data_IF_734919057068
#
_entry.id   IF_734919057068
#
_cell.length_a   1.000
_cell.length_b   1.000
_cell.length_c   1.000
_cell.angle_alpha   90.00
_cell.angle_beta   90.00
_cell.angle_gamma   90.00
#
_symmetry.space_group_name_H-M   'P 1'
#
loop_
_entity.id
_entity.type
_entity.pdbx_description
1 polymer ?
#
# COMPACT_ATOMS: atom_id res chain seq x y z
N UNK A 1 24.04 68.73 -60.39
CA UNK A 1 22.79 68.28 -59.74
C UNK A 1 21.80 69.71 -58.52
N UNK A 2 20.73 70.06 -58.62
CA UNK A 2 20.11 71.07 -57.78
C UNK A 2 19.87 69.77 -55.88
N UNK A 3 20.59 70.89 -55.14
CA UNK A 3 20.86 70.68 -53.60
C UNK A 3 19.50 69.69 -53.07
N UNK A 4 18.71 69.97 -53.71
CA UNK A 4 17.32 69.59 -53.45
C UNK A 4 16.68 68.06 -53.66
N UNK A 5 17.33 67.69 -54.70
CA UNK A 5 17.11 66.02 -55.44
C UNK A 5 18.43 65.26 -54.29
N UNK A 6 19.41 65.67 -53.74
CA UNK A 6 20.07 65.17 -52.39
C UNK A 6 19.35 65.15 -51.06
N UNK A 7 18.78 66.22 -50.60
CA UNK A 7 17.84 66.27 -49.90
C UNK A 7 16.48 64.87 -49.94
N UNK A 8 15.67 65.21 -50.88
CA UNK A 8 15.19 64.06 -51.13
C UNK A 8 15.44 62.62 -50.83
N UNK A 9 16.54 62.31 -51.84
CA UNK A 9 17.03 61.11 -51.47
C UNK A 9 17.82 60.93 -50.44
N UNK A 10 18.47 61.21 -49.53
CA UNK A 10 18.80 61.31 -47.89
C UNK A 10 17.37 61.22 -47.37
N UNK A 11 16.13 61.61 -47.25
CA UNK A 11 15.04 61.47 -46.49
C UNK A 11 14.62 60.50 -46.96
N UNK A 12 14.49 59.82 -48.27
CA UNK A 12 13.73 58.41 -48.70
C UNK A 12 14.89 57.57 -48.35
N UNK A 13 15.77 57.75 -48.16
CA UNK A 13 16.97 56.73 -47.69
C UNK A 13 17.24 56.27 -46.00
N UNK A 14 16.96 57.61 -45.30
CA UNK A 14 16.83 57.77 -43.68
C UNK A 14 15.53 56.94 -43.45
N UNK A 15 14.60 57.32 -44.17
CA UNK A 15 12.79 57.09 -43.80
C UNK A 15 12.57 55.76 -44.39
N UNK A 16 13.87 54.63 -45.25
CA UNK A 16 13.11 53.41 -45.33
C UNK A 16 14.27 52.57 -44.29
N UNK A 17 15.62 52.78 -43.86
CA UNK A 17 16.36 52.83 -43.22
C UNK A 17 16.32 52.81 -41.70
N UNK A 18 15.92 54.15 -41.41
CA UNK A 18 15.45 54.60 -39.75
C UNK A 18 14.22 53.63 -39.39
N UNK A 19 13.40 53.01 -40.64
CA UNK A 19 12.04 52.21 -40.46
C UNK A 19 12.31 50.54 -40.00
N UNK A 20 13.44 50.23 -40.42
CA UNK A 20 13.91 49.19 -40.34
C UNK A 20 15.05 49.35 -39.17
N UNK A 21 15.42 49.89 -38.61
CA UNK A 21 16.24 49.72 -37.10
C UNK A 21 15.07 50.56 -36.02
N UNK A 22 14.20 50.96 -36.36
CA UNK A 22 12.69 50.76 -35.44
C UNK A 22 12.02 49.55 -34.76
N UNK A 23 12.12 49.12 -35.87
CA UNK A 23 11.51 47.52 -36.41
C UNK A 23 12.13 46.89 -34.91
N UNK A 24 13.33 46.56 -35.51
CA UNK A 24 14.68 45.89 -35.06
C UNK A 24 14.73 46.68 -33.55
N UNK A 25 14.83 47.40 -32.70
CA UNK A 25 14.54 48.35 -31.43
C UNK A 25 12.80 47.68 -30.60
N UNK A 26 11.93 47.56 -31.48
CA UNK A 26 11.04 47.44 -31.00
C UNK A 26 11.00 45.65 -30.98
N UNK A 27 12.07 44.71 -31.72
CA UNK A 27 11.67 43.23 -31.61
C UNK A 27 12.62 42.90 -30.37
N UNK A 28 13.84 43.90 -30.19
CA UNK A 28 14.65 43.71 -28.86
C UNK A 28 14.00 43.97 -27.86
N UNK A 29 13.48 44.77 -27.76
CA UNK A 29 12.66 45.61 -26.46
C UNK A 29 11.42 44.21 -26.32
N UNK A 30 10.49 43.30 -27.17
CA UNK A 30 10.02 42.44 -27.28
C UNK A 30 10.87 41.10 -26.68
N UNK A 31 11.77 40.82 -27.35
CA UNK A 31 12.31 39.87 -27.17
C UNK A 31 13.19 39.44 -25.51
N UNK A 32 13.54 40.63 -25.27
CA UNK A 32 14.27 41.06 -23.85
C UNK A 32 13.43 41.18 -22.68
N UNK A 33 11.87 41.47 -23.05
CA UNK A 33 11.11 41.63 -22.35
C UNK A 33 10.49 40.26 -21.77
N UNK A 34 10.05 39.35 -22.91
CA UNK A 34 10.21 37.78 -22.89
C UNK A 34 11.21 36.53 -22.58
N UNK A 35 12.29 37.25 -22.33
CA UNK A 35 13.54 36.78 -22.06
C UNK A 35 13.42 37.12 -20.41
N UNK A 36 13.47 38.21 -20.05
CA UNK A 36 13.35 38.10 -18.74
C UNK A 36 11.94 37.97 -17.88
N UNK A 37 10.80 37.53 -18.67
CA UNK A 37 9.99 37.26 -18.31
C UNK A 37 10.15 35.49 -17.63
N UNK A 38 11.14 34.98 -18.92
CA UNK A 38 11.23 33.65 -18.47
C UNK A 38 12.20 33.30 -17.66
N UNK A 39 13.28 34.49 -17.84
CA UNK A 39 14.44 34.44 -16.12
C UNK A 39 13.56 34.02 -14.88
N UNK A 40 12.45 35.48 -14.79
CA UNK A 40 11.65 35.49 -13.76
C UNK A 40 11.16 34.13 -12.79
N UNK A 41 10.25 33.57 -14.06
CA UNK A 41 9.91 32.23 -14.34
C UNK A 41 10.50 31.09 -13.79
N UNK A 42 11.97 31.11 -14.21
CA UNK A 42 12.29 30.31 -13.94
C UNK A 42 13.10 30.38 -12.41
N UNK A 43 13.51 31.78 -12.29
CA UNK A 43 13.74 31.80 -11.03
C UNK A 43 13.08 31.85 -9.88
N UNK A 44 11.45 31.53 -9.69
CA UNK A 44 10.17 31.73 -8.88
C UNK A 44 10.04 29.81 -9.15
N UNK A 45 10.46 29.53 -10.01
CA UNK A 45 10.56 27.62 -10.25
C UNK A 45 11.54 27.17 -9.42
N UNK A 46 13.25 27.38 -9.63
CA UNK A 46 14.03 27.15 -8.43
C UNK A 46 14.18 27.70 -7.43
N UNK A 47 13.24 28.52 -6.66
CA UNK A 47 12.73 29.67 -5.68
C UNK A 47 11.61 28.00 -4.56
N UNK A 48 10.65 28.06 -5.60
CA UNK A 48 9.80 26.87 -5.24
C UNK A 48 10.51 25.56 -5.30
N UNK A 49 10.92 25.31 -5.47
CA UNK A 49 11.76 23.98 -5.55
C UNK A 49 12.88 23.99 -4.13
N UNK A 50 13.65 25.08 -4.65
CA UNK A 50 14.70 25.17 -3.35
C UNK A 50 13.65 25.50 -1.24
N UNK A 51 12.29 25.82 -1.64
CA UNK A 51 11.63 25.99 -0.62
C UNK A 51 10.99 24.54 0.03
N UNK A 52 10.23 24.07 -0.97
CA UNK A 52 10.01 22.42 -0.60
C UNK A 52 11.01 21.41 -0.18
N UNK A 53 12.64 21.55 -0.79
CA UNK A 53 13.32 20.91 -0.31
C UNK A 53 13.62 20.91 0.83
N UNK A 54 13.88 22.94 1.72
CA UNK A 54 14.19 23.16 2.96
C UNK A 54 13.15 22.85 3.57
N UNK A 55 11.61 22.58 3.07
CA UNK A 55 10.51 21.93 4.17
C UNK A 55 10.30 20.92 4.81
N UNK A 56 11.16 19.91 3.30
CA UNK A 56 11.16 18.26 3.44
C UNK A 56 12.17 17.84 4.56
N UNK A 57 13.54 18.40 4.39
CA UNK A 57 14.25 18.63 5.75
C UNK A 57 14.16 19.15 6.86
N UNK A 58 13.36 20.14 7.10
CA UNK A 58 12.24 20.39 8.15
C UNK A 58 12.00 19.68 8.76
N UNK A 59 11.11 19.50 8.20
CA UNK A 59 10.14 18.07 8.66
C UNK A 59 10.53 16.81 8.97
N UNK A 60 11.71 16.06 7.84
CA UNK A 60 12.53 15.09 8.30
C UNK A 60 12.78 15.04 9.83
N UNK A 61 14.04 16.57 9.78
CA UNK A 61 14.87 16.43 11.30
C UNK A 61 13.82 17.04 12.51
N UNK A 62 12.40 17.60 12.42
CA UNK A 62 11.34 17.29 13.29
C UNK A 62 10.49 16.39 13.96
N UNK A 63 10.57 15.24 13.05
CA UNK A 63 10.46 14.12 13.36
C UNK A 63 11.61 13.37 13.88
N UNK A 64 12.70 13.41 13.20
CA UNK A 64 14.12 12.58 13.81
C UNK A 64 14.15 12.95 15.33
N UNK A 65 14.08 14.45 15.51
CA UNK A 65 14.45 15.05 16.95
C UNK A 65 13.16 14.56 17.87
N UNK A 66 11.81 14.08 17.49
CA UNK A 66 11.02 13.93 18.01
C UNK A 66 10.96 12.81 19.11
N UNK A 67 11.04 12.78 20.23
CA UNK A 67 11.07 11.81 21.50
C UNK A 67 10.05 11.01 21.73
N UNK A 68 9.00 11.47 21.37
CA UNK A 68 7.23 10.78 21.56
C UNK A 68 7.55 9.02 21.10
N UNK A 69 7.33 8.27 21.80
CA UNK A 69 7.27 6.93 22.03
C UNK A 69 5.61 6.97 20.85
N UNK A 70 6.61 6.09 19.70
CA UNK A 70 4.87 5.66 18.51
C UNK A 70 5.68 5.39 16.97
N UNK A 71 4.55 5.59 16.16
CA UNK A 71 5.01 5.27 14.57
C UNK A 71 4.80 6.78 14.09
N UNK A 72 6.60 6.85 13.10
CA UNK A 72 6.32 7.73 12.53
C UNK A 72 5.83 7.55 10.84
N UNK A 73 5.02 8.56 10.68
CA UNK A 73 4.35 7.99 9.09
C UNK A 73 4.60 9.86 8.33
N UNK A 74 5.42 9.24 7.03
CA UNK A 74 5.40 9.89 6.73
C UNK A 74 4.65 10.49 5.14
N UNK A 75 3.74 10.89 4.84
CA UNK A 75 3.05 11.88 3.80
C UNK A 75 2.97 12.72 3.18
N UNK A 76 3.98 11.90 2.14
CA UNK A 76 4.40 13.07 0.39
C UNK A 76 2.47 13.10 -0.24
N UNK A 77 3.10 14.54 -0.62
CA UNK A 77 2.09 15.15 -1.52
C UNK A 77 1.96 13.95 -2.90
N UNK A 78 0.28 13.84 -3.03
CA UNK A 78 -0.03 12.48 -4.26
C UNK A 78 0.41 13.66 -5.36
N UNK A 79 1.32 12.85 -7.03
CA UNK A 79 0.92 12.93 -8.06
C UNK A 79 0.00 13.17 -8.20
N UNK A 80 -0.02 13.97 -9.91
CA UNK A 80 -1.71 14.18 -10.64
C UNK A 80 -2.53 15.38 -9.94
N UNK A 81 -3.93 15.23 -10.22
CA UNK A 81 -4.91 16.50 -9.97
C UNK A 81 -5.74 16.39 -8.78
N UNK A 82 -6.23 17.30 -8.08
CA UNK A 82 -6.64 17.34 -6.92
C UNK A 82 -5.47 16.52 -5.42
N UNK A 83 -4.13 16.56 -5.89
CA UNK A 83 -3.16 16.21 -4.89
C UNK A 83 -3.28 16.87 -3.19
N UNK A 84 -3.52 17.92 -3.28
CA UNK A 84 -4.14 18.80 -1.87
C UNK A 84 -5.28 18.21 -1.17
N UNK A 85 -6.11 17.96 -1.94
CA UNK A 85 -7.18 17.36 -1.44
C UNK A 85 -7.07 15.88 -0.70
N UNK A 86 -6.38 14.82 -1.73
CA UNK A 86 -6.56 13.60 -1.50
C UNK A 86 -5.28 13.46 -0.33
N UNK A 87 -3.88 14.43 -0.18
CA UNK A 87 -3.49 14.45 0.90
C UNK A 87 -3.98 15.11 2.59
N UNK A 88 -5.37 15.82 2.01
CA UNK A 88 -5.90 16.02 3.60
C UNK A 88 -6.94 15.14 3.56
N UNK A 89 -7.48 14.06 2.77
CA UNK A 89 -8.35 13.21 3.03
C UNK A 89 -7.36 12.04 3.85
N UNK A 90 -6.45 11.74 3.22
CA UNK A 90 -5.54 10.29 3.75
C UNK A 90 -4.76 10.88 5.35
N UNK A 91 -4.60 12.18 5.27
CA UNK A 91 -4.38 12.31 6.89
C UNK A 91 -5.33 12.67 7.74
N UNK A 92 -6.55 12.85 7.55
CA UNK A 92 -7.47 12.99 8.39
C UNK A 92 -8.20 11.33 8.55
N UNK A 93 -7.95 10.45 7.69
CA UNK A 93 -8.56 9.39 7.50
C UNK A 93 -7.32 8.58 8.33
N UNK A 94 -6.24 8.65 8.28
CA UNK A 94 -5.34 8.27 9.50
C UNK A 94 -5.11 8.93 10.56
N UNK A 95 -5.75 10.18 11.07
CA UNK A 95 -5.58 10.86 12.14
C UNK A 95 -6.80 10.42 13.03
N UNK A 96 -8.12 10.26 12.41
CA UNK A 96 -9.30 9.82 12.88
C UNK A 96 -9.73 8.35 13.04
N UNK A 97 -9.09 7.24 12.85
CA UNK A 97 -9.23 5.88 12.48
C UNK A 97 -8.22 5.01 12.71
N UNK A 98 -6.85 5.96 12.69
CA UNK A 98 -5.39 4.38 13.05
C UNK A 98 -5.22 4.27 14.35
N UNK A 99 -5.79 4.64 15.62
CA UNK A 99 -5.36 4.22 16.91
C UNK A 99 -6.69 3.62 17.20
N UNK A 100 -7.31 2.85 16.41
CA UNK A 100 -8.17 1.65 16.78
C UNK A 100 -7.85 0.76 15.92
N UNK A 101 -6.67 0.65 14.88
CA UNK A 101 -5.88 -0.24 14.12
C UNK A 101 -4.37 -0.71 15.06
N UNK A 102 -3.97 0.66 15.80
CA UNK A 102 -2.55 0.43 16.43
C UNK A 102 -2.52 -0.06 17.89
N UNK A 103 -4.01 -0.19 18.21
CA UNK A 103 -4.08 -0.41 19.64
C UNK A 103 -3.93 0.66 20.75
N UNK A 104 -4.02 1.96 20.13
CA UNK A 104 -4.04 3.38 20.97
C UNK A 104 -2.19 3.50 20.89
N UNK A 105 -1.45 3.08 20.35
CA UNK A 105 -0.21 3.27 20.09
C UNK A 105 -0.17 4.42 19.33
N UNK A 106 1.03 5.78 20.09
CA UNK A 106 1.01 7.21 19.65
C UNK A 106 1.20 7.15 18.33
N UNK A 107 1.23 7.89 16.99
CA UNK A 107 1.57 8.31 16.31
C UNK A 107 1.80 9.76 16.06
N UNK A 108 2.74 9.65 14.85
CA UNK A 108 3.10 11.42 14.24
C UNK A 108 2.93 11.45 12.90
N UNK A 109 1.91 12.46 11.86
CA UNK A 109 1.68 12.07 10.66
C UNK A 109 2.57 13.56 10.20
N UNK A 110 3.43 13.42 9.38
CA UNK A 110 4.27 14.81 8.71
C UNK A 110 3.77 14.68 7.28
N UNK A 111 3.73 16.01 6.77
CA UNK A 111 3.93 16.43 5.24
C UNK A 111 4.99 16.34 4.65
N UNK A 112 4.94 15.69 3.64
CA UNK A 112 6.34 15.99 2.74
C UNK A 112 5.93 16.36 1.31
N UNK A 113 6.71 17.18 0.74
CA UNK A 113 6.73 17.58 -0.94
C UNK A 113 6.20 16.00 -1.79
N UNK A 114 6.11 16.53 -3.00
CA UNK A 114 5.39 15.90 -3.84
C UNK A 114 6.59 14.77 -4.46
N UNK A 115 6.60 13.18 -4.59
CA UNK A 115 7.08 12.40 -4.75
C UNK A 115 6.16 11.42 -6.25
N UNK A 116 7.43 12.18 -7.61
CA UNK A 116 6.47 11.84 -8.69
C UNK A 116 7.52 10.46 -9.36
N UNK A 117 6.74 10.25 -10.39
CA UNK A 117 7.68 8.49 -10.98
C UNK A 117 6.80 7.65 -10.49
N UNK A 118 6.08 7.22 -9.36
CA UNK A 118 5.44 5.80 -9.71
C UNK A 118 6.38 5.21 -8.40
N UNK A 119 6.76 3.74 -9.23
CA UNK A 119 7.77 2.97 -8.48
C UNK A 119 8.99 2.89 -9.37
N UNK A 120 9.25 3.92 -9.88
CA UNK A 120 10.71 4.27 -10.84
C UNK A 120 11.70 3.96 -9.94
N UNK A 121 13.06 2.82 -9.80
CA UNK A 121 13.82 2.66 -9.16
C UNK A 121 14.35 4.04 -8.13
N UNK A 122 14.72 5.06 -9.20
CA UNK A 122 14.73 6.07 -8.53
C UNK A 122 14.11 6.95 -7.61
N UNK A 123 12.61 6.95 -7.68
CA UNK A 123 11.95 7.00 -6.91
C UNK A 123 11.49 6.49 -5.61
N UNK A 124 11.86 5.17 -5.69
CA UNK A 124 11.95 4.38 -4.64
C UNK A 124 13.35 4.44 -3.53
N UNK A 125 14.30 4.60 -4.08
CA UNK A 125 15.62 4.71 -3.59
C UNK A 125 15.39 6.58 -2.96
N UNK A 126 14.92 7.81 -3.55
CA UNK A 126 14.54 8.91 -2.96
C UNK A 126 13.66 8.80 -2.08
N UNK A 127 12.41 8.34 -1.79
CA UNK A 127 11.90 7.48 -0.78
C UNK A 127 12.39 6.95 0.48
N UNK A 128 12.98 5.97 -0.14
CA UNK A 128 14.22 5.46 1.28
C UNK A 128 15.17 6.33 1.54
N UNK A 129 15.31 7.11 1.16
CA UNK A 129 16.52 8.15 1.65
C UNK A 129 15.94 9.47 2.37
N UNK A 130 14.52 9.61 1.99
CA UNK A 130 13.62 10.73 2.84
C UNK A 130 13.41 9.49 4.67
N UNK A 131 13.10 8.62 3.96
CA UNK A 131 12.54 7.90 5.25
C UNK A 131 13.09 7.47 6.24
N UNK A 132 14.79 7.23 6.09
CA UNK A 132 16.02 7.22 6.69
C UNK A 132 16.56 8.74 7.32
N UNK A 133 16.08 9.42 6.37
CA UNK A 133 16.26 10.68 6.97
C UNK A 133 15.79 10.87 8.32
N UNK A 134 14.21 10.97 7.95
CA UNK A 134 13.44 11.17 9.13
C UNK A 134 12.66 9.95 10.35
N UNK A 135 13.73 9.01 9.71
CA UNK A 135 13.34 7.93 10.86
C UNK A 135 12.10 7.41 11.13
N UNK A 136 11.47 7.69 10.02
CA UNK A 136 9.86 7.12 9.48
C UNK A 136 9.98 5.65 10.14
N UNK A 137 8.61 5.00 10.10
CA UNK A 137 8.44 3.82 10.07
C UNK A 137 7.65 3.32 8.68
N UNK A 138 6.63 4.42 8.76
CA UNK A 138 6.01 4.35 7.10
C UNK A 138 5.94 5.30 6.44
N UNK A 139 6.46 5.48 4.99
CA UNK A 139 6.53 6.88 3.98
C UNK A 139 5.71 6.16 3.17
N UNK A 140 4.55 7.00 2.74
CA UNK A 140 3.68 6.96 1.98
C UNK A 140 3.53 8.21 0.61
N UNK A 141 3.61 7.52 -0.75
CA UNK A 141 3.27 8.71 -1.93
C UNK A 141 1.70 7.92 -2.76
N UNK A 142 1.38 8.71 -3.30
CA UNK A 142 0.44 8.27 -4.53
C UNK A 142 0.59 9.01 -5.72
N UNK A 143 -0.41 8.02 -6.67
CA UNK A 143 -0.38 8.57 -8.18
C UNK A 143 -1.75 8.08 -8.32
N UNK A 144 -2.46 9.54 -8.86
CA UNK A 144 -4.05 9.23 -9.26
C UNK A 144 -3.30 8.83 -10.99
N UNK A 145 -4.29 8.24 -11.35
CA UNK A 145 -4.02 7.39 -12.88
C UNK A 145 -5.65 7.78 -13.29
N UNK A 146 -6.79 8.30 -12.57
CA UNK A 146 -7.77 8.42 -13.51
C UNK A 146 -8.82 8.19 -12.63
N UNK A 147 -10.11 8.70 -13.06
CA UNK A 147 -11.82 8.28 -12.15
C UNK A 147 -12.06 7.14 -11.99
N UNK A 148 -11.07 6.02 -12.31
CA UNK A 148 -11.55 4.43 -12.67
C UNK A 148 -11.86 3.70 -10.87
N UNK A 149 -12.31 2.69 -10.58
CA UNK A 149 -12.35 2.02 -9.35
C UNK A 149 -10.88 1.68 -8.94
N UNK A 150 -9.95 1.69 -9.54
CA UNK A 150 -8.42 1.85 -9.30
C UNK A 150 -7.47 2.84 -9.32
N UNK A 151 -7.93 3.84 -9.55
CA UNK A 151 -7.83 5.33 -9.92
C UNK A 151 -6.49 5.98 -9.05
N UNK A 152 -6.70 6.14 -7.88
CA UNK A 152 -5.82 6.17 -6.65
C UNK A 152 -4.92 5.04 -6.41
N UNK A 153 -3.91 4.93 -6.85
CA UNK A 153 -2.33 4.09 -6.09
C UNK A 153 -1.71 4.32 -5.29
N UNK A 154 -1.51 4.17 -4.15
CA UNK A 154 -0.71 4.95 -2.68
C UNK A 154 -0.02 3.39 -2.82
N UNK A 155 1.49 4.04 -2.87
CA UNK A 155 2.52 3.19 -2.63
C UNK A 155 3.17 3.61 -1.47
N UNK A 156 4.00 3.19 -0.99
CA UNK A 156 4.58 2.82 0.19
C UNK A 156 5.71 2.49 0.51
N UNK A 157 6.71 2.55 1.76
CA UNK A 157 7.54 1.53 2.08
C UNK A 157 7.53 1.94 3.77
N UNK A 158 7.27 0.47 4.36
CA UNK A 158 7.30 0.12 5.63
C UNK A 158 8.38 -0.81 5.63
N UNK A 159 8.66 -0.25 7.58
CA UNK A 159 9.48 -0.69 8.27
C UNK A 159 9.00 -2.41 9.11
N UNK A 160 7.87 -2.15 8.91
CA UNK A 160 6.51 -3.69 9.57
C UNK A 160 6.81 -4.08 10.76
N UNK A 161 8.02 -2.73 11.96
CA UNK A 161 8.14 -2.64 12.85
C UNK A 161 9.60 -3.17 13.59
N UNK A 162 10.55 -3.93 12.82
CA UNK A 162 11.50 -3.48 13.31
C UNK A 162 12.73 -4.00 12.02
N UNK A 163 12.59 -3.31 10.61
CA UNK A 163 13.15 -3.23 9.28
C UNK A 163 14.04 -1.73 9.72
N UNK A 164 15.41 -1.58 9.30
CA UNK A 164 16.02 -0.51 9.06
C UNK A 164 15.45 -0.10 7.72
N UNK A 165 15.34 1.61 7.58
CA UNK A 165 14.74 1.89 6.52
C UNK A 165 15.58 1.56 5.35
N UNK A 166 16.78 0.89 4.74
CA UNK A 166 16.86 0.06 3.65
C UNK A 166 16.65 -0.87 3.41
N UNK A 167 16.15 -1.69 4.24
CA UNK A 167 15.29 -2.73 4.05
C UNK A 167 13.62 -2.65 4.30
N UNK A 168 13.50 -1.85 4.69
CA UNK A 168 11.89 -1.28 4.33
C UNK A 168 10.91 -1.43 2.71
N UNK A 169 10.39 -3.06 3.07
CA UNK A 169 8.92 -3.32 1.99
C UNK A 169 8.48 -2.48 1.44
N UNK A 170 8.59 -2.82 -0.07
CA UNK A 170 8.11 -2.06 -0.84
C UNK A 170 6.11 -2.49 -0.70
N UNK A 171 5.04 -1.60 -0.83
CA UNK A 171 3.77 -2.36 -1.18
C UNK A 171 3.33 -0.97 -2.28
N UNK A 172 1.80 -1.41 -2.66
CA UNK A 172 1.06 -0.48 -3.33
C UNK A 172 -0.60 -1.38 -2.89
N UNK A 173 -1.28 -0.07 -2.82
CA UNK A 173 -2.44 0.01 -2.23
C UNK A 173 -3.53 0.50 -3.61
N UNK A 174 -4.77 0.25 -3.67
CA UNK A 174 -5.09 0.19 -4.57
C UNK A 174 -6.81 0.78 -4.03
N UNK A 175 -6.70 2.23 -4.26
CA UNK A 175 -7.97 2.81 -3.81
C UNK A 175 -8.80 3.47 -5.17
N UNK A 176 -10.15 3.93 -4.87
CA UNK A 176 -11.11 4.35 -5.82
C UNK A 176 -10.36 5.65 -6.30
N UNK A 177 -10.51 6.33 -7.55
CA UNK A 177 -10.13 7.19 -8.11
C UNK A 177 -11.29 8.82 -8.55
N UNK A 178 -12.33 8.11 -7.93
CA UNK A 178 -13.41 9.14 -8.19
C UNK A 178 -13.47 9.67 -6.20
N UNK A 179 -13.94 11.19 -6.22
CA UNK A 179 -13.67 11.46 -4.95
C UNK A 179 -14.99 11.31 -3.77
N UNK A 180 -16.03 10.93 -4.48
CA UNK A 180 -16.93 10.15 -3.92
C UNK A 180 -17.65 9.01 -3.44
N UNK A 181 -16.31 8.43 -3.97
CA UNK A 181 -16.20 6.83 -3.85
C UNK A 181 -14.96 6.68 -2.65
N UNK A 182 -14.75 8.26 -1.96
CA UNK A 182 -13.99 8.36 -1.07
C UNK A 182 -14.45 8.56 0.25
N UNK A 183 -16.02 8.65 0.04
CA UNK A 183 -16.73 8.99 1.15
C UNK A 183 -17.04 7.70 2.01
N UNK A 184 -18.05 7.89 3.28
CA UNK A 184 -18.30 6.54 3.83
C UNK A 184 -17.67 6.05 4.81
N UNK A 185 -17.03 4.53 4.49
CA UNK A 185 -16.35 3.73 5.33
C UNK A 185 -14.96 3.63 4.60
N UNK A 186 -14.91 4.43 3.57
CA UNK A 186 -13.13 4.41 2.91
C UNK A 186 -12.23 4.81 3.74
N UNK A 187 -12.28 6.12 3.96
CA UNK A 187 -11.12 6.62 4.95
C UNK A 187 -10.94 5.27 6.48
N UNK A 188 -11.87 5.16 6.44
CA UNK A 188 -11.25 3.73 7.60
C UNK A 188 -10.60 2.24 7.09
N UNK A 189 -10.86 2.30 6.06
CA UNK A 189 -10.66 1.59 5.17
C UNK A 189 -9.27 1.52 4.47
N UNK A 190 -8.88 2.68 4.43
CA UNK A 190 -7.49 3.05 4.09
C UNK A 190 -6.90 3.62 5.17
N UNK A 191 -7.04 3.57 6.48
CA UNK A 191 -6.39 3.55 7.96
C UNK A 191 -6.11 2.32 8.09
N UNK A 192 -7.14 1.20 8.01
CA UNK A 192 -6.95 -0.50 8.16
C UNK A 192 -6.22 -1.06 7.15
N UNK A 193 -5.74 -0.69 6.77
CA UNK A 193 -5.03 -1.21 5.13
C UNK A 193 -3.27 -0.78 5.68
N UNK A 194 -3.20 0.07 6.23
CA UNK A 194 -1.90 1.07 5.71
C UNK A 194 -1.39 0.51 7.50
N UNK A 195 -2.48 0.21 8.26
CA UNK A 195 -1.88 -0.12 9.63
C UNK A 195 -1.55 -1.35 9.47
N UNK A 196 -2.34 -1.99 8.67
CA UNK A 196 -1.53 -3.76 8.69
C UNK A 196 -0.49 -3.58 7.42
N UNK A 197 -0.23 -2.70 6.95
CA UNK A 197 1.37 -2.63 6.34
C UNK A 197 2.72 -2.14 7.65
N UNK A 198 1.80 -1.32 8.50
CA UNK A 198 2.93 -0.88 9.95
C UNK A 198 3.01 -1.67 10.61
N UNK A 199 2.19 -2.82 10.91
CA UNK A 199 2.00 -3.64 12.07
C UNK A 199 1.48 -5.20 10.76
N UNK A 200 2.36 -5.87 10.55
CA UNK A 200 2.08 -6.67 9.67
C UNK A 200 1.59 -7.91 10.50
N UNK A 201 1.56 -7.81 12.06
CA UNK A 201 0.94 -8.84 12.43
C UNK A 201 -0.45 -8.60 12.84
N UNK A 202 -1.22 -7.38 12.16
CA UNK A 202 -2.58 -7.27 12.30
C UNK A 202 -3.62 -8.26 11.03
N UNK A 203 -2.42 -8.70 9.98
CA UNK A 203 -3.71 -9.71 9.29
C UNK A 203 -3.06 -11.13 9.88
N UNK A 204 -2.55 -11.59 10.94
CA UNK A 204 -2.58 -12.38 11.59
C UNK A 204 -3.40 -12.74 12.97
N UNK A 205 -4.28 -13.16 13.05
CA UNK A 205 -5.12 -12.93 14.37
C UNK A 205 -4.84 -13.24 16.02
N UNK A 206 -3.88 -14.65 15.72
CA UNK A 206 -3.03 -15.16 16.63
C UNK A 206 -1.98 -14.31 17.10
N UNK A 207 -1.50 -13.29 16.46
CA UNK A 207 -0.42 -12.13 17.14
C UNK A 207 -1.30 -11.50 18.20
N UNK A 208 -2.55 -11.52 18.68
CA UNK A 208 -3.19 -10.49 19.55
C UNK A 208 -3.67 -11.21 20.57
N UNK A 209 -4.09 -10.86 21.60
CA UNK A 209 -5.50 -11.03 22.55
C UNK A 209 -6.68 -11.25 21.64
N UNK A 210 -7.33 -11.88 22.68
CA UNK A 210 -8.89 -12.43 21.63
C UNK A 210 -9.65 -11.21 21.84
N UNK A 211 -9.30 -10.18 22.77
CA UNK A 211 -10.79 -9.07 23.01
C UNK A 211 -10.65 -8.23 21.88
N UNK A 212 -8.81 -8.02 21.47
CA UNK A 212 -8.75 -7.00 20.68
C UNK A 212 -8.86 -7.18 19.20
N UNK A 213 -8.93 -8.60 18.87
CA UNK A 213 -9.48 -9.26 17.69
C UNK A 213 -10.79 -9.23 17.56
N UNK A 214 -11.48 -9.24 18.52
CA UNK A 214 -13.10 -9.23 18.53
C UNK A 214 -13.16 -8.13 17.92
N UNK A 215 -12.75 -6.95 18.46
CA UNK A 215 -13.17 -5.26 18.06
C UNK A 215 -12.89 -5.28 16.84
N UNK A 216 -11.66 -5.85 16.29
CA UNK A 216 -11.52 -5.71 15.04
C UNK A 216 -12.11 -6.42 14.23
N UNK A 217 -12.53 -7.83 13.81
CA UNK A 217 -13.38 -8.53 13.43
C UNK A 217 -14.99 -7.86 13.52
N UNK A 218 -15.09 -6.91 14.14
CA UNK A 218 -16.57 -6.31 14.29
C UNK A 218 -16.16 -5.06 13.74
N UNK A 219 -15.11 -4.14 13.60
CA UNK A 219 -14.81 -3.14 12.51
C UNK A 219 -14.20 -3.71 11.28
N UNK A 220 -14.11 -4.93 10.82
CA UNK A 220 -13.72 -5.46 9.40
C UNK A 220 -15.21 -5.49 8.69
N UNK A 221 -16.19 -6.28 9.82
CA UNK A 221 -17.66 -6.86 9.54
C UNK A 221 -18.16 -5.20 8.94
N UNK A 222 -18.12 -4.09 9.58
CA UNK A 222 -18.76 -2.74 9.52
C UNK A 222 -18.23 -2.47 8.01
N UNK A 223 -17.24 -2.94 7.70
CA UNK A 223 -16.15 -1.85 6.43
C UNK A 223 -16.63 -2.72 4.91
N UNK A 224 -17.38 -4.21 5.77
CA UNK A 224 -17.69 -5.04 4.29
C UNK A 224 -19.38 -4.89 3.95
N UNK A 225 -20.06 -3.97 4.90
CA UNK A 225 -21.11 -2.99 4.61
C UNK A 225 -20.77 -1.98 3.73
N UNK A 226 -20.02 -1.33 3.81
CA UNK A 226 -19.69 -0.21 2.74
C UNK A 226 -20.20 -0.55 1.14
N UNK A 227 -21.39 0.45 1.28
CA UNK A 227 -22.01 0.54 0.13
C UNK A 227 -21.51 1.15 -0.89
N UNK A 228 -20.36 2.24 -1.46
CA UNK A 228 -20.03 2.81 -2.33
C UNK A 228 -18.89 1.28 -3.24
N UNK A 229 -18.28 2.09 -4.04
CA UNK A 229 -17.60 1.80 -5.32
C UNK A 229 -16.15 0.99 -4.32
N UNK A 230 -16.01 -0.09 -4.09
CA UNK A 230 -14.34 -0.34 -4.16
C UNK A 230 -13.87 -1.73 -4.84
N UNK A 231 -12.27 -1.70 -5.07
CA UNK A 231 -11.85 -2.58 -5.84
C UNK A 231 -12.01 -3.82 -5.53
N UNK A 232 -12.62 -4.97 -6.09
CA UNK A 232 -12.58 -6.37 -5.59
C UNK A 232 -11.23 -6.93 -5.05
N UNK A 233 -10.26 -6.57 -5.58
CA UNK A 233 -8.80 -7.23 -4.80
C UNK A 233 -8.77 -6.51 -3.34
N UNK A 234 -9.56 -5.19 -2.94
CA UNK A 234 -9.41 -4.52 -2.03
C UNK A 234 -10.60 -5.08 -0.91
N UNK A 235 -11.81 -5.47 -1.39
CA UNK A 235 -13.03 -5.93 -1.02
C UNK A 235 -12.29 -7.55 -0.15
N UNK A 236 -11.68 -7.97 -1.05
CA UNK A 236 -11.42 -9.76 -0.97
C UNK A 236 -10.53 -9.76 0.60
N UNK A 237 -9.41 -8.84 0.42
CA UNK A 237 -8.08 -8.65 1.53
C UNK A 237 -8.78 -8.33 2.75
N UNK A 238 -10.09 -7.29 2.88
CA UNK A 238 -10.99 -7.02 3.99
C UNK A 238 -11.41 -8.88 4.55
N UNK A 239 -12.40 -9.04 3.21
CA UNK A 239 -13.03 -10.23 3.74
C UNK A 239 -12.21 -11.51 4.47
N UNK A 240 -11.15 -11.61 3.84
CA UNK A 240 -10.14 -12.47 4.24
C UNK A 240 -9.48 -12.16 5.74
N UNK A 241 -9.37 -11.41 5.99
CA UNK A 241 -8.91 -10.36 7.75
C UNK A 241 -10.18 -10.40 8.37
N UNK A 242 -11.14 -10.09 7.92
CA UNK A 242 -12.34 -10.49 9.04
C UNK A 242 -12.76 -11.88 9.26
N UNK A 243 -12.90 -12.81 7.96
CA UNK A 243 -13.14 -14.55 8.44
C UNK A 243 -12.07 -15.06 9.29
N UNK A 244 -10.62 -14.42 9.13
CA UNK A 244 -9.44 -14.93 9.77
C UNK A 244 -9.60 -14.81 11.47
N UNK A 245 -10.22 -13.47 11.62
CA UNK A 245 -10.26 -12.75 12.88
C UNK A 245 -11.31 -13.33 14.03
N UNK A 246 -12.86 -13.34 12.94
CA UNK A 246 -13.99 -14.01 13.75
C UNK A 246 -14.01 -15.47 13.89
N UNK A 247 -13.01 -16.11 13.02
CA UNK A 247 -12.70 -17.48 13.15
C UNK A 247 -12.24 -17.75 14.59
N UNK A 248 -10.73 -16.94 14.47
CA UNK A 248 -9.78 -16.91 15.67
C UNK A 248 -10.48 -16.70 17.44
N UNK A 249 -11.31 -15.51 16.95
CA UNK A 249 -12.39 -15.31 18.08
C UNK A 249 -13.10 -16.26 18.60
N UNK A 250 -14.02 -16.97 18.00
CA UNK A 250 -14.95 -18.24 17.96
C UNK A 250 -13.95 -19.22 18.70
N UNK A 251 -12.91 -19.61 18.07
CA UNK A 251 -11.91 -20.93 18.36
C UNK A 251 -11.58 -20.11 20.15
N UNK A 252 -10.95 -19.20 20.09
CA UNK A 252 -10.00 -18.77 21.28
C UNK A 252 -10.67 -17.99 22.32
N UNK A 253 -12.08 -17.56 22.41
CA UNK A 253 -12.80 -17.16 23.55
C UNK A 253 -14.24 -17.74 23.06
N UNK A 254 -14.46 -18.72 22.44
CA UNK A 254 -16.24 -19.12 21.79
C UNK A 254 -17.28 -18.13 22.03
N UNK A 255 -16.64 -17.06 21.65
CA UNK A 255 -17.62 -16.03 20.91
C UNK A 255 -17.95 -16.29 19.14
N UNK A 256 -19.58 -16.49 18.97
CA UNK A 256 -19.68 -17.20 17.42
C UNK A 256 -20.16 -15.69 16.59
N UNK A 257 -20.61 -14.97 17.28
CA UNK A 257 -21.41 -13.44 17.02
C UNK A 257 -20.19 -13.16 15.28
N UNK A 258 -19.70 -13.76 15.01
CA UNK A 258 -19.49 -13.35 13.56
C UNK A 258 -19.12 -14.97 12.62
N UNK A 259 -19.74 -15.76 13.04
CA UNK A 259 -19.16 -17.02 12.37
C UNK A 259 -20.79 -17.56 11.24
N UNK A 260 -21.77 -16.83 11.54
CA UNK A 260 -22.80 -16.94 10.51
C UNK A 260 -22.33 -15.96 9.40
N UNK A 261 -21.54 -14.87 9.29
CA UNK A 261 -21.67 -14.15 8.26
C UNK A 261 -20.07 -14.61 7.57
N UNK A 262 -19.11 -15.28 8.57
CA UNK A 262 -18.00 -16.08 7.59
C UNK A 262 -18.77 -16.83 6.70
N UNK A 263 -19.73 -17.78 7.33
CA UNK A 263 -20.17 -19.10 6.74
C UNK A 263 -20.75 -18.64 5.39
N UNK A 264 -21.39 -17.70 5.17
CA UNK A 264 -22.70 -16.93 4.51
C UNK A 264 -21.54 -17.08 3.19
N UNK A 265 -20.76 -16.08 3.33
CA UNK A 265 -19.48 -15.54 2.73
C UNK A 265 -18.68 -16.65 2.23
N UNK A 266 -18.38 -17.72 2.97
CA UNK A 266 -17.26 -18.46 2.12
C UNK A 266 -17.56 -19.60 1.41
N UNK A 267 -19.47 -19.70 1.65
CA UNK A 267 -19.83 -20.66 0.62
C UNK A 267 -20.18 -20.11 -0.25
N UNK A 268 -20.62 -18.45 -0.67
CA UNK A 268 -20.14 -17.62 -2.02
C UNK A 268 -19.79 -18.13 -3.06
N UNK A 269 -18.18 -17.98 -2.23
CA UNK A 269 -16.72 -18.52 -3.12
C UNK A 269 -16.47 -20.25 -3.21
N UNK A 270 -17.58 -20.95 -2.64
CA UNK A 270 -18.10 -22.39 -2.81
C UNK A 270 -18.86 -22.77 -4.32
N UNK A 271 -19.36 -21.86 -4.73
CA UNK A 271 -20.41 -22.08 -5.95
C UNK A 271 -19.45 -22.23 -7.05
N UNK A 272 -20.03 -23.67 -8.03
CA UNK A 272 -19.29 -24.25 -9.19
C UNK A 272 -18.35 -23.14 -10.16
N UNK A 273 -19.02 -22.04 -10.04
CA UNK A 273 -18.57 -20.77 -11.33
C UNK A 273 -17.33 -20.58 -10.22
N UNK A 274 -17.56 -19.93 -8.78
CA UNK A 274 -16.54 -18.87 -8.15
C UNK A 274 -15.47 -20.12 -8.05
N UNK A 275 -15.71 -21.52 -7.83
CA UNK A 275 -14.54 -22.28 -7.09
C UNK A 275 -13.81 -22.81 -8.92
N UNK A 276 -14.21 -22.72 -9.82
CA UNK A 276 -13.18 -22.45 -11.53
C UNK A 276 -12.77 -21.10 -11.43
N UNK A 277 -13.00 -20.33 -11.18
CA UNK A 277 -12.41 -19.08 -11.57
C UNK A 277 -11.30 -18.66 -10.40
N UNK A 278 -11.09 -19.39 -9.43
CA UNK A 278 -10.22 -19.10 -8.27
C UNK A 278 -10.31 -19.97 -7.49
N UNK A 279 -9.49 -21.08 -7.64
CA UNK A 279 -9.43 -22.53 -6.92
C UNK A 279 -8.49 -22.44 -5.68
N UNK A 280 -7.71 -20.90 -5.67
CA UNK A 280 -6.72 -21.39 -4.34
C UNK A 280 -7.84 -20.05 -3.33
N UNK A 281 -8.34 -19.23 -3.76
CA UNK A 281 -9.42 -19.01 -2.77
C UNK A 281 -10.23 -20.01 -2.12
N UNK A 282 -11.27 -20.63 -2.99
CA UNK A 282 -12.07 -22.05 -2.84
C UNK A 282 -11.48 -22.41 -1.50
N UNK A 283 -10.04 -23.18 -1.93
CA UNK A 283 -9.33 -23.93 -0.74
C UNK A 283 -9.54 -22.93 0.55
N UNK A 284 -9.04 -21.52 0.33
CA UNK A 284 -9.14 -20.58 1.76
C UNK A 284 -10.77 -20.62 2.12
N UNK A 285 -11.96 -20.81 1.61
CA UNK A 285 -12.86 -20.71 2.01
C UNK A 285 -13.75 -22.18 2.43
N UNK A 286 -12.85 -23.35 2.16
CA UNK A 286 -13.16 -24.58 2.65
C UNK A 286 -12.27 -24.23 3.79
N UNK A 287 -11.23 -24.04 4.16
CA UNK A 287 -10.26 -23.94 5.37
C UNK A 287 -11.35 -23.13 6.71
N UNK A 288 -11.57 -21.86 6.22
CA UNK A 288 -12.21 -20.91 6.91
C UNK A 288 -13.46 -21.37 7.39
N UNK A 289 -14.46 -21.98 6.40
CA UNK A 289 -15.73 -22.90 7.01
C UNK A 289 -15.43 -23.47 7.73
N UNK A 290 -14.62 -24.67 7.15
CA UNK A 290 -14.40 -25.70 8.45
C UNK A 290 -13.94 -25.57 9.74
N UNK A 291 -12.87 -24.53 9.56
CA UNK A 291 -12.60 -23.79 11.38
C UNK A 291 -14.30 -23.42 11.80
N UNK A 292 -14.67 -22.46 11.12
CA UNK A 292 -16.14 -21.64 11.82
C UNK A 292 -16.63 -23.30 12.21
N UNK A 293 -17.57 -23.86 11.31
CA UNK A 293 -17.73 -25.12 11.23
C UNK A 293 -17.86 -26.06 12.56
N UNK A 294 -16.23 -26.08 13.42
CA UNK A 294 -15.61 -26.67 14.48
C UNK A 294 -15.76 -25.74 15.59
N UNK A 295 -15.71 -24.83 15.44
CA UNK A 295 -15.92 -23.51 16.37
C UNK A 295 -17.26 -23.67 17.04
N UNK A 296 -18.04 -23.68 16.55
CA UNK A 296 -19.78 -23.72 16.63
C UNK A 296 -20.27 -25.09 17.33
N UNK A 297 -19.43 -25.70 16.33
CA UNK A 297 -19.70 -27.75 17.08
C UNK A 297 -19.02 -27.68 18.71
N UNK A 298 -17.91 -27.14 18.87
CA UNK A 298 -17.21 -27.30 20.27
C UNK A 298 -18.52 -26.76 21.43
N UNK A 299 -18.55 -25.42 21.12
CA UNK A 299 -19.84 -24.73 21.90
C UNK A 299 -21.16 -25.50 21.97
N UNK A 300 -21.54 -26.40 20.48
CA UNK A 300 -22.87 -26.96 21.34
C UNK A 300 -22.54 -28.04 19.69
N UNK A 301 -22.31 -29.06 20.65
CA UNK A 301 -22.08 -29.99 20.05
C UNK A 301 -23.20 -30.70 18.86
N UNK A 302 -22.94 -30.76 17.81
CA UNK A 302 -23.83 -30.99 16.52
C UNK A 302 -23.29 -31.99 15.37
N UNK A 303 -23.16 -33.14 15.26
CA UNK A 303 -23.16 -34.18 14.77
C UNK A 303 -22.67 -34.03 12.97
N UNK A 304 -23.94 -33.04 12.29
CA UNK A 304 -24.08 -32.78 10.95
C UNK A 304 -22.95 -31.64 11.02
N UNK A 305 -22.65 -30.79 11.81
CA UNK A 305 -21.89 -29.27 11.34
C UNK A 305 -19.90 -30.08 11.41
N UNK A 306 -20.45 -31.05 12.27
CA UNK A 306 -18.82 -31.89 12.92
C UNK A 306 -18.52 -32.61 11.20
N UNK A 307 -19.87 -33.14 10.76
CA UNK A 307 -19.38 -34.26 9.59
C UNK A 307 -18.85 -32.87 8.08
N UNK A 308 -19.92 -32.08 8.00
CA UNK A 308 -19.69 -30.78 7.22
C UNK A 308 -18.35 -30.27 6.81
N UNK A 309 -17.69 -30.44 8.54
CA UNK A 309 -16.28 -29.68 8.62
C UNK A 309 -15.46 -30.56 8.28
N UNK A 310 -15.28 -31.67 8.74
CA UNK A 310 -14.90 -32.69 8.50
C UNK A 310 -14.51 -33.04 6.60
N UNK A 311 -15.62 -32.60 5.28
CA UNK A 311 -16.34 -32.57 4.41
C UNK A 311 -14.89 -31.78 4.12
N UNK A 312 -15.07 -30.53 4.30
CA UNK A 312 -14.27 -29.56 3.76
C UNK A 312 -12.90 -29.26 4.01
N UNK A 313 -12.42 -29.46 5.02
CA UNK A 313 -11.05 -29.62 5.61
C UNK A 313 -10.08 -30.90 4.89
N UNK A 314 -11.22 -32.24 4.92
CA UNK A 314 -10.16 -33.22 4.14
C UNK A 314 -10.23 -32.58 2.42
N UNK A 315 -10.54 -31.63 1.91
CA UNK A 315 -10.77 -31.29 0.45
C UNK A 315 -9.48 -30.64 0.15
N UNK A 316 -9.33 -29.60 1.44
CA UNK A 316 -7.63 -28.98 2.00
C UNK A 316 -7.40 -29.44 1.92
N UNK A 317 -6.78 -30.78 2.66
CA UNK A 317 -5.82 -31.57 3.15
C UNK A 317 -4.89 -32.17 2.13
N UNK A 318 -5.57 -32.67 0.68
CA UNK A 318 -5.79 -33.27 -0.20
C UNK A 318 -5.59 -31.75 -1.11
N UNK A 319 -6.03 -31.22 -1.21
CA UNK A 319 -5.10 -30.33 -2.16
C UNK A 319 -4.02 -29.74 -1.77
N UNK A 320 -3.83 -29.48 -0.80
CA UNK A 320 -2.51 -29.23 -0.07
C UNK A 320 -1.50 -29.74 -0.47
N UNK A 321 -1.74 -31.46 -0.06
CA UNK A 321 -0.67 -32.26 -0.50
C UNK A 321 -0.48 -32.42 -1.90
N UNK A 322 -0.96 -32.00 -2.85
CA UNK A 322 -0.64 -31.68 -4.45
C UNK A 322 -0.12 -30.41 -4.55
N UNK A 323 0.06 -29.38 -3.33
CA UNK A 323 0.88 -27.98 -3.42
C UNK A 323 2.31 -28.72 -3.82
N UNK A 324 2.89 -27.77 -5.07
CA UNK A 324 4.12 -28.26 -5.72
C UNK A 324 5.83 -27.88 -4.57
N UNK A 325 5.25 -26.75 -3.59
CA UNK A 325 5.91 -26.64 -2.66
C UNK A 325 6.02 -27.76 -1.55
N UNK A 326 4.90 -28.33 -1.03
CA UNK A 326 4.90 -29.44 -0.10
C UNK A 326 5.36 -30.46 -0.41
N UNK A 327 5.32 -31.22 -1.80
CA UNK A 327 5.93 -32.21 -2.66
C UNK A 327 7.30 -31.91 -2.53
N UNK A 328 8.04 -30.79 -3.14
CA UNK A 328 9.20 -30.24 -2.67
C UNK A 328 10.03 -30.45 -1.65
N UNK A 329 9.28 -29.40 -0.44
CA UNK A 329 9.78 -29.93 0.88
C UNK A 329 9.75 -31.42 1.18
N UNK A 330 8.68 -32.59 1.19
CA UNK A 330 8.67 -33.79 1.34
C UNK A 330 10.36 -34.42 0.48
N UNK A 331 10.57 -34.40 -0.77
CA UNK A 331 11.24 -34.42 -1.57
C UNK A 331 13.04 -34.48 -0.62
N UNK A 332 12.62 -33.10 -0.62
CA UNK A 332 14.09 -32.90 0.33
C UNK A 332 14.32 -33.42 1.35
N UNK A 333 13.27 -33.63 2.42
CA UNK A 333 13.46 -34.24 3.67
C UNK A 333 13.55 -35.67 3.32
N UNK A 334 12.92 -35.95 2.32
CA UNK A 334 13.23 -37.64 1.93
C UNK A 334 14.57 -37.81 1.57
N UNK A 335 15.03 -36.76 0.72
CA UNK A 335 16.49 -37.06 0.69
C UNK A 335 17.26 -37.13 1.60
N UNK A 336 16.98 -35.80 2.53
CA UNK A 336 17.73 -35.60 3.72
C UNK A 336 18.04 -36.74 4.78
N UNK A 337 16.87 -37.68 5.00
CA UNK A 337 16.69 -38.62 5.73
C UNK A 337 16.96 -40.30 5.10
N UNK A 338 17.35 -39.99 3.64
CA UNK A 338 17.99 -41.04 2.71
C UNK A 338 19.73 -41.42 2.84
N UNK A 339 20.29 -39.83 2.80
CA UNK A 339 21.76 -39.44 3.23
C UNK A 339 22.00 -39.64 4.44
N UNK A 340 20.66 -39.42 5.40
CA UNK A 340 21.58 -39.70 6.87
C UNK A 340 21.28 -41.39 7.33
N UNK A 341 20.61 -42.07 6.66
CA UNK A 341 20.17 -43.59 6.81
C UNK A 341 21.61 -44.69 6.25
N UNK A 342 22.37 -43.65 5.16
CA UNK A 342 23.56 -43.84 4.36
C UNK A 342 24.52 -43.53 5.18
N UNK A 343 24.73 -42.54 5.85
CA UNK A 343 26.02 -42.26 6.85
C UNK A 343 25.86 -43.44 7.90
N UNK A 344 24.56 -43.56 8.39
CA UNK A 344 24.68 -43.98 9.85
C UNK A 344 24.90 -45.86 9.52
N UNK A 345 24.90 -46.00 7.94
CA UNK A 345 25.24 -47.82 7.55
C UNK A 345 26.35 -47.85 7.42
N UNK A 346 27.05 -46.62 6.44
CA UNK A 346 28.56 -46.67 6.61
C UNK A 346 29.32 -46.40 7.80
N UNK A 347 28.87 -45.81 8.94
CA UNK A 347 29.72 -45.62 9.83
C UNK A 347 29.10 -47.33 11.14
N UNK A 348 28.26 -47.76 10.42
CA UNK A 348 28.26 -49.36 10.97
C UNK A 348 28.87 -50.22 10.28
N UNK A 349 29.16 -50.00 9.41
CA UNK A 349 30.08 -51.07 8.23
C UNK A 349 31.48 -50.49 9.03
N UNK A 350 31.83 -49.11 8.91
CA UNK A 350 33.20 -49.18 9.34
C UNK A 350 33.54 -49.60 10.69
N UNK A 351 32.61 -49.40 11.95
CA UNK A 351 32.77 -50.39 12.68
C UNK A 351 32.66 -51.50 12.64
N UNK A 352 31.76 -52.26 12.18
CA UNK A 352 32.30 -53.32 12.06
C UNK A 352 33.15 -54.59 10.96
N UNK A 353 33.83 -53.88 10.25
CA UNK A 353 34.55 -54.21 9.22
C UNK A 353 35.74 -53.21 9.19
N UNK A 354 36.26 -52.76 9.82
CA UNK A 354 37.49 -51.83 9.96
C UNK A 354 38.44 -52.54 11.13
N UNK A 355 39.10 -53.62 10.90
CA UNK A 355 40.23 -53.80 11.30
C UNK A 355 41.16 -54.81 10.00
#
# INVERSE_FOLDING_TARGET
>A
MPVTDWLTAAETWAGAHVRETQFLAVLGLVLGGLFAAFLVLLMFRLFVRLVRRLSDVAAARALRRDKTPGYRIILACPAGGKRGATLKWLQSALADHLSSFNFGAPFRIMRMSVLKGGLAPETIARARRRMAAADADLFVWGERNGRKEDGLALHGLTRGGGLSPADARLFTLRLPGRDNALDGEMPKIAAFLLAKKLQPGLGNPQSFRPEKISLLAEVLSGMLDHGGPMPAALRNEIEGDFCASAVHVAEAAGDLAGLDRVIALRREHLTEGAVRANPERAIQARMDIGRALLARAAKKYEAELVREAIGHLSQVVEALRTDPSIMRAQAASDAMFKAQSLMETRKRFAVNFGT
#
